data_IF_043739113078
#
_entry.id   IF_043739113078
#
_cell.length_a   1.000
_cell.length_b   1.000
_cell.length_c   1.000
_cell.angle_alpha   90.00
_cell.angle_beta   90.00
_cell.angle_gamma   90.00
#
_symmetry.space_group_name_H-M   'P 1'
#
loop_
_entity.id
_entity.type
_entity.pdbx_description
1 polymer ?
#
# COMPACT_ATOMS: atom_id res chain seq x y z
N UNK A 1 -2.45 4.61 -12.46
CA UNK A 1 -2.34 4.55 -12.96
C UNK A 1 -0.69 3.01 -12.44
N UNK A 2 0.55 3.82 -12.48
CA UNK A 2 1.47 3.20 -11.54
C UNK A 2 1.26 2.39 -10.80
N UNK A 3 0.66 2.65 -9.36
CA UNK A 3 0.88 2.47 -8.29
C UNK A 3 -0.42 1.35 -8.16
N UNK A 4 -1.39 1.22 -9.35
CA UNK A 4 -2.35 -0.15 -9.23
C UNK A 4 -1.40 -1.54 -10.19
N UNK A 5 -0.64 -0.94 -11.04
CA UNK A 5 -0.12 -1.80 -11.87
C UNK A 5 0.69 -2.62 -10.86
N UNK A 6 1.75 -1.76 -9.90
CA UNK A 6 2.92 -2.30 -9.17
C UNK A 6 2.11 -3.43 -8.42
N UNK A 7 0.89 -2.99 -7.80
CA UNK A 7 0.04 -4.03 -6.55
C UNK A 7 -0.36 -4.96 -7.40
N UNK A 8 -0.57 -4.87 -8.73
CA UNK A 8 -1.40 -6.05 -9.28
C UNK A 8 -0.39 -6.94 -9.91
N UNK A 9 0.77 -6.73 -10.02
CA UNK A 9 2.07 -7.71 -10.18
C UNK A 9 2.64 -8.48 -9.26
N UNK A 10 2.64 -7.13 -8.14
CA UNK A 10 3.26 -7.98 -6.78
C UNK A 10 2.34 -9.30 -6.36
N UNK A 11 0.90 -8.90 -6.39
CA UNK A 11 -0.12 -9.87 -6.23
C UNK A 11 0.08 -11.18 -7.32
N UNK A 12 0.06 -11.36 -8.35
CA UNK A 12 1.00 -12.21 -9.70
C UNK A 12 2.44 -12.85 -8.99
N UNK A 13 3.10 -12.10 -8.69
CA UNK A 13 3.94 -12.45 -8.28
C UNK A 13 3.85 -13.54 -6.82
N UNK A 14 3.25 -13.43 -5.85
CA UNK A 14 2.95 -13.80 -4.81
C UNK A 14 2.18 -15.13 -5.35
N UNK A 15 1.22 -15.44 -5.55
CA UNK A 15 0.46 -16.45 -6.43
C UNK A 15 1.65 -16.97 -6.89
N UNK A 16 2.12 -17.02 -7.84
CA UNK A 16 2.99 -17.77 -8.55
C UNK A 16 4.51 -18.20 -7.73
N UNK A 17 4.48 -17.16 -6.55
CA UNK A 17 5.49 -17.95 -5.98
C UNK A 17 4.89 -19.25 -4.81
N UNK A 18 3.67 -18.78 -4.03
CA UNK A 18 3.04 -19.81 -3.52
C UNK A 18 3.11 -21.05 -4.52
N UNK A 19 2.51 -20.91 -5.93
CA UNK A 19 2.25 -22.02 -6.46
C UNK A 19 3.66 -22.78 -6.56
N UNK A 20 4.72 -22.35 -7.02
CA UNK A 20 6.31 -22.81 -7.35
C UNK A 20 6.54 -23.28 -6.09
N UNK A 21 6.39 -22.62 -4.94
CA UNK A 21 6.42 -23.60 -3.38
C UNK A 21 5.78 -24.65 -3.49
N UNK A 22 4.46 -25.06 -3.45
CA UNK A 22 3.55 -26.20 -3.40
C UNK A 22 4.25 -27.18 -4.46
N UNK A 23 3.92 -27.18 -6.06
CA UNK A 23 4.87 -27.92 -6.92
C UNK A 23 6.44 -28.34 -6.40
N UNK A 24 6.94 -27.90 -6.02
CA UNK A 24 9.01 -27.73 -5.22
C UNK A 24 8.33 -29.09 -4.14
N UNK A 25 7.54 -28.60 -3.04
CA UNK A 25 7.36 -29.53 -2.15
C UNK A 25 6.51 -31.03 -2.44
N UNK A 26 5.36 -30.76 -3.30
CA UNK A 26 5.20 -32.03 -3.91
C UNK A 26 6.07 -32.80 -4.38
N UNK A 27 6.91 -32.19 -5.01
CA UNK A 27 8.02 -33.07 -5.69
C UNK A 27 8.98 -33.49 -5.24
N UNK A 28 9.54 -33.45 -3.86
CA UNK A 28 9.63 -33.82 -2.93
C UNK A 28 9.31 -35.33 -2.39
N UNK A 29 7.99 -34.63 -1.97
CA UNK A 29 6.86 -35.92 -1.88
C UNK A 29 7.07 -36.74 -2.24
N UNK A 30 6.91 -36.92 -3.81
CA UNK A 30 7.28 -38.01 -5.12
C UNK A 30 8.18 -38.64 -5.05
N UNK A 31 9.75 -37.89 -4.57
CA UNK A 31 10.53 -38.23 -4.62
C UNK A 31 10.84 -39.10 -3.44
N UNK A 32 9.84 -39.58 -2.26
CA UNK A 32 10.40 -40.03 -0.84
C UNK A 32 10.88 -38.92 -0.02
N UNK A 33 11.33 -37.58 -0.65
CA UNK A 33 12.02 -37.22 0.64
C UNK A 33 11.82 -36.37 1.47
N UNK A 34 10.56 -36.64 1.36
CA UNK A 34 9.27 -35.81 2.98
C UNK A 34 7.85 -36.78 2.51
N UNK A 35 7.36 -36.71 3.69
CA UNK A 35 6.42 -36.59 3.95
C UNK A 35 4.80 -35.65 3.51
N UNK A 36 4.17 -36.32 3.17
CA UNK A 36 2.98 -35.13 2.32
C UNK A 36 2.44 -34.22 3.88
N UNK A 37 2.82 -35.01 5.44
CA UNK A 37 2.50 -34.16 6.31
C UNK A 37 3.63 -33.49 6.54
N UNK A 38 4.94 -33.25 6.13
CA UNK A 38 6.07 -32.39 6.58
C UNK A 38 5.82 -31.10 5.39
N UNK A 39 5.52 -31.56 3.94
CA UNK A 39 5.20 -30.38 2.83
C UNK A 39 3.69 -29.19 3.23
N UNK A 40 2.92 -30.06 4.20
CA UNK A 40 1.47 -29.09 5.07
C UNK A 40 1.79 -28.35 5.92
N UNK A 41 2.91 -28.98 6.57
CA UNK A 41 3.38 -28.19 8.27
C UNK A 41 4.08 -26.58 7.27
N UNK A 42 5.23 -27.08 6.09
CA UNK A 42 5.51 -25.96 5.94
C UNK A 42 5.38 -24.62 5.38
N UNK A 43 4.14 -25.21 3.83
CA UNK A 43 2.95 -24.40 3.38
C UNK A 43 2.68 -23.56 4.68
N UNK A 44 2.05 -24.01 5.88
CA UNK A 44 1.41 -23.34 6.59
C UNK A 44 1.82 -22.04 7.63
N UNK A 45 3.33 -22.88 7.81
CA UNK A 45 4.08 -22.09 8.17
C UNK A 45 4.69 -20.84 7.53
N UNK A 46 4.57 -20.86 6.64
CA UNK A 46 5.05 -19.76 5.10
C UNK A 46 3.51 -18.62 5.49
N UNK A 47 2.77 -19.39 5.14
CA UNK A 47 1.55 -18.71 5.48
C UNK A 47 1.37 -17.68 6.68
N UNK A 48 1.88 -18.61 7.39
CA UNK A 48 1.27 -17.98 9.01
C UNK A 48 2.49 -16.70 8.94
N UNK A 49 3.90 -17.25 8.55
CA UNK A 49 4.76 -16.22 8.57
C UNK A 49 4.76 -14.88 7.77
N UNK A 50 3.96 -15.26 6.53
CA UNK A 50 3.76 -14.30 5.64
C UNK A 50 2.63 -13.47 6.24
N UNK A 51 1.76 -13.60 6.86
CA UNK A 51 0.29 -12.69 8.02
C UNK A 51 1.20 -11.87 8.52
N UNK A 52 2.44 -12.52 9.83
CA UNK A 52 2.91 -11.61 10.27
C UNK A 52 3.87 -10.62 10.27
N UNK A 53 4.73 -10.64 9.17
CA UNK A 53 5.22 -9.81 8.00
C UNK A 53 4.68 -8.78 7.47
N UNK A 54 3.25 -9.25 6.70
CA UNK A 54 2.19 -7.75 6.22
C UNK A 54 2.12 -7.38 7.00
N UNK A 55 2.07 -7.28 8.52
CA UNK A 55 1.65 -6.21 9.32
C UNK A 55 2.64 -5.55 9.58
N UNK A 56 3.39 -5.79 9.83
CA UNK A 56 4.86 -4.52 9.52
C UNK A 56 5.25 -4.31 8.81
N UNK A 57 5.06 -4.89 7.46
CA UNK A 57 5.55 -4.63 5.80
C UNK A 57 4.29 -2.98 5.87
N UNK A 58 3.28 -3.49 6.27
CA UNK A 58 2.11 -2.19 5.91
C UNK A 58 2.59 -0.90 6.59
N UNK A 59 3.15 -1.31 7.49
CA UNK A 59 3.57 0.28 8.50
C UNK A 59 5.11 0.78 8.21
N UNK A 60 6.13 0.08 7.35
CA UNK A 60 6.96 0.68 6.66
C UNK A 60 6.67 1.15 5.60
N UNK A 61 6.22 0.16 4.43
CA UNK A 61 5.85 0.69 3.58
C UNK A 61 4.90 2.01 2.90
N UNK A 62 3.60 2.00 4.21
CA UNK A 62 3.23 3.60 4.56
C UNK A 62 4.46 4.59 4.95
N UNK A 63 5.18 4.51 5.52
CA UNK A 63 6.42 5.70 6.45
C UNK A 63 7.47 5.74 5.11
N UNK A 64 7.70 4.79 4.55
CA UNK A 64 8.48 4.83 2.88
C UNK A 64 7.90 5.78 1.95
N UNK A 65 6.20 4.84 1.84
CA UNK A 65 6.08 6.42 0.55
C UNK A 65 5.10 7.70 1.11
N UNK A 66 5.38 7.72 1.95
CA UNK A 66 4.85 9.08 2.70
C UNK A 66 6.42 9.98 2.80
N UNK A 67 7.52 9.30 3.23
CA UNK A 67 8.86 10.07 2.87
C UNK A 67 9.32 10.19 1.55
N UNK A 68 9.23 8.90 0.32
CA UNK A 68 9.15 9.44 -0.89
C UNK A 68 8.09 10.76 -1.36
N UNK A 69 7.13 10.97 -0.94
CA UNK A 69 6.16 11.71 -1.62
C UNK A 69 6.59 13.52 -0.90
N UNK A 70 7.22 13.32 0.35
CA UNK A 70 7.55 14.55 1.34
C UNK A 70 8.67 14.87 0.30
N UNK A 71 9.49 14.37 -0.23
CA UNK A 71 10.78 14.10 -0.73
C UNK A 71 10.96 15.01 -2.00
N UNK A 72 9.33 14.42 -3.06
CA UNK A 72 9.41 15.29 -4.37
C UNK A 72 8.33 16.57 -4.22
N UNK A 73 8.62 17.29 -2.88
CA UNK A 73 8.09 18.54 -2.62
C UNK A 73 6.44 18.50 -3.79
N UNK A 74 5.76 17.17 -3.49
CA UNK A 74 4.40 16.99 -4.13
C UNK A 74 3.24 17.47 -3.47
N UNK A 75 2.78 18.34 -3.70
CA UNK A 75 1.07 18.87 -2.90
C UNK A 75 0.39 17.65 -2.57
N UNK A 76 -0.14 17.71 -1.21
CA UNK A 76 -0.98 16.63 -0.75
C UNK A 76 -2.30 17.19 -0.97
N UNK A 77 -3.07 16.51 -0.85
CA UNK A 77 -4.96 16.54 -1.47
C UNK A 77 -5.12 17.74 -0.52
N UNK A 78 -4.75 16.96 0.95
CA UNK A 78 -5.57 18.07 2.25
C UNK A 78 -4.83 19.45 2.36
N UNK A 79 -3.36 19.71 1.69
CA UNK A 79 -2.79 20.86 1.14
C UNK A 79 -3.57 21.97 0.16
N UNK A 80 -4.23 21.58 -0.57
CA UNK A 80 -5.02 22.16 -1.76
C UNK A 80 -6.75 22.30 -1.07
N UNK A 81 -6.82 21.34 -0.28
CA UNK A 81 -8.54 21.38 0.04
C UNK A 81 -8.01 22.63 1.33
N UNK A 82 -7.00 22.73 2.22
CA UNK A 82 -6.57 23.76 3.17
C UNK A 82 -6.81 25.11 2.40
N UNK A 83 -6.17 24.95 0.90
CA UNK A 83 -5.18 26.84 0.43
C UNK A 83 -7.23 26.70 -0.01
N UNK A 84 -7.56 26.12 -0.44
CA UNK A 84 -8.90 26.33 -1.27
C UNK A 84 -10.08 27.22 -0.15
N UNK A 85 -9.92 26.59 0.97
CA UNK A 85 -10.61 27.04 2.26
C UNK A 85 -10.01 28.24 2.70
N UNK A 86 -8.66 28.97 2.80
CA UNK A 86 -8.52 29.77 2.52
C UNK A 86 -8.71 31.05 1.84
N UNK A 87 -8.87 30.39 0.56
CA UNK A 87 -9.17 31.66 -0.65
C UNK A 87 -10.66 31.88 -0.42
N UNK A 88 -11.29 30.85 -0.31
CA UNK A 88 -12.86 30.87 0.40
C UNK A 88 -13.09 31.95 1.16
N UNK A 89 -12.62 31.81 2.44
CA UNK A 89 -12.54 32.88 3.57
C UNK A 89 -11.85 33.88 3.33
N UNK A 90 -11.09 34.27 2.71
CA UNK A 90 -10.41 35.97 2.07
C UNK A 90 -11.52 36.43 0.81
N UNK A 91 -12.10 35.52 -0.04
CA UNK A 91 -13.35 36.18 -0.58
C UNK A 91 -14.26 36.87 -0.21
N UNK A 92 -15.02 35.52 1.10
CA UNK A 92 -16.11 36.30 2.06
C UNK A 92 -15.47 37.30 2.37
N UNK A 93 -14.59 37.83 2.96
CA UNK A 93 -14.25 39.06 3.55
C UNK A 93 -13.88 40.23 2.74
N UNK A 94 -13.61 40.06 1.54
CA UNK A 94 -13.56 41.11 0.25
C UNK A 94 -14.81 41.28 -0.07
N UNK A 95 -15.51 40.51 -0.14
CA UNK A 95 -17.18 40.77 -0.59
C UNK A 95 -17.61 41.59 1.12
N UNK A 96 -17.38 41.15 1.89
CA UNK A 96 -17.98 41.82 3.46
C UNK A 96 -17.65 43.23 3.19
N UNK A 97 -16.20 43.73 2.73
CA UNK A 97 -15.50 45.08 2.84
C UNK A 97 -16.18 45.49 1.04
N UNK A 98 -16.62 44.98 0.26
CA UNK A 98 -16.82 45.68 -1.07
C UNK A 98 -18.20 46.56 -0.75
N UNK A 99 -19.40 45.14 0.27
CA UNK A 99 -20.89 45.59 0.37
C UNK A 99 -20.24 46.80 1.55
N UNK A 100 -19.61 47.02 2.41
CA UNK A 100 -19.49 48.11 3.15
C UNK A 100 -19.01 49.00 2.77
N UNK A 101 -18.53 49.28 1.76
CA UNK A 101 -17.87 50.47 0.49
C UNK A 101 -18.81 51.43 -0.39
N UNK A 102 -20.09 50.64 -0.43
CA UNK A 102 -21.07 50.94 -1.50
C UNK A 102 -22.28 51.85 -0.63
N UNK A 103 -22.21 51.12 0.83
CA UNK A 103 -22.67 52.28 1.73
C UNK A 103 -22.44 53.48 2.30
#
# INVERSE_FOLDING_TARGET
>A
MALQDLFKNMLFACLGMQEMLREFLEDLVKRGKMSESEAAKIINEFISKSEEAKESFKDNFKEMVQKTLQGMNLVTKDEIENLKSLINDINLRITKIEEKLKD
#
